data_IF_483380750397
#
_entry.id   IF_483380750397
#
_cell.length_a   1.000
_cell.length_b   1.000
_cell.length_c   1.000
_cell.angle_alpha   90.00
_cell.angle_beta   90.00
_cell.angle_gamma   90.00
#
_symmetry.space_group_name_H-M   'P 1'
#
loop_
_entity.id
_entity.type
_entity.pdbx_description
1 polymer ?
#
# COMPACT_ATOMS: atom_id res chain seq x y z
N UNK A 1 -7.94 -1.54 0.04
CA UNK A 1 -9.37 -0.37 -0.60
C UNK A 1 -10.47 -1.08 -0.09
N UNK A 2 -11.32 -1.60 0.06
CA UNK A 2 -12.73 -1.59 0.80
C UNK A 2 -12.42 -1.39 2.50
N UNK A 3 -11.26 -3.00 2.96
CA UNK A 3 -10.54 -2.55 4.16
C UNK A 3 -10.49 -1.32 4.74
N UNK A 4 -9.47 -0.51 4.43
CA UNK A 4 -9.05 0.49 4.56
C UNK A 4 -10.33 1.40 4.76
N UNK A 5 -11.14 1.95 3.95
CA UNK A 5 -11.90 2.64 3.83
C UNK A 5 -13.39 2.30 5.23
N UNK A 6 -13.12 0.79 5.25
CA UNK A 6 -14.32 0.64 6.55
C UNK A 6 -13.50 0.86 7.29
N UNK A 7 -12.07 0.68 7.56
CA UNK A 7 -11.25 1.07 9.17
C UNK A 7 -11.49 2.45 9.35
N UNK A 8 -11.44 3.28 8.23
CA UNK A 8 -11.67 4.60 8.17
C UNK A 8 -13.04 5.25 9.08
N UNK A 9 -14.27 4.67 8.38
CA UNK A 9 -15.43 4.93 8.77
C UNK A 9 -15.38 4.63 10.61
N UNK A 10 -15.20 3.24 10.49
CA UNK A 10 -14.81 2.91 12.24
C UNK A 10 -14.35 3.47 12.86
N UNK A 11 -13.29 3.95 12.57
CA UNK A 11 -12.66 4.94 13.71
C UNK A 11 -13.64 6.41 13.85
N UNK A 12 -14.73 7.09 12.38
CA UNK A 12 -15.45 7.98 12.54
C UNK A 12 -16.36 7.98 13.64
N UNK A 13 -16.60 6.83 13.64
CA UNK A 13 -17.90 6.22 14.14
C UNK A 13 -17.38 6.39 16.00
N UNK A 14 -16.19 5.57 16.19
CA UNK A 14 -15.91 5.84 17.54
C UNK A 14 -15.54 7.08 18.18
N UNK A 15 -14.64 7.49 16.71
CA UNK A 15 -14.24 9.27 17.44
C UNK A 15 -16.14 10.15 18.01
N UNK A 16 -16.75 10.06 17.30
CA UNK A 16 -18.54 10.32 18.00
C UNK A 16 -19.07 10.13 19.17
N UNK A 17 -19.14 9.00 19.13
CA UNK A 17 -19.48 7.62 20.23
C UNK A 17 -18.39 8.35 21.66
N UNK A 18 -17.14 8.21 21.41
CA UNK A 18 -16.45 8.93 22.39
C UNK A 18 -16.49 10.29 22.78
N UNK A 19 -16.86 11.32 21.72
CA UNK A 19 -17.16 12.84 22.32
C UNK A 19 -18.65 12.68 22.94
N UNK A 20 -19.30 11.47 22.92
CA UNK A 20 -20.87 11.59 23.69
C UNK A 20 -20.59 10.67 24.58
N UNK A 21 -19.43 9.99 25.13
CA UNK A 21 -19.29 9.39 26.64
C UNK A 21 -19.42 8.35 26.75
N UNK A 22 -19.92 7.20 25.11
CA UNK A 22 -20.25 6.36 25.33
C UNK A 22 -19.42 5.37 25.38
N UNK A 23 -18.38 5.13 24.33
CA UNK A 23 -17.07 4.54 25.05
C UNK A 23 -16.26 5.28 25.12
N UNK A 24 -14.52 4.32 25.92
CA UNK A 24 -13.70 4.87 26.56
C UNK A 24 -12.03 5.02 25.73
N UNK A 25 -11.46 5.71 26.06
CA UNK A 25 -9.97 6.14 25.81
C UNK A 25 -9.51 4.93 24.71
N UNK A 26 -9.73 3.88 25.93
CA UNK A 26 -8.84 2.39 25.29
C UNK A 26 -9.80 1.73 23.84
N UNK A 27 -10.99 2.17 24.00
CA UNK A 27 -11.83 1.62 22.25
C UNK A 27 -11.28 2.47 21.78
N UNK A 28 -11.36 4.04 21.88
CA UNK A 28 -11.11 4.57 20.66
C UNK A 28 -9.26 4.42 20.19
N UNK A 29 -8.21 4.26 21.01
CA UNK A 29 -7.41 3.82 20.83
C UNK A 29 -6.96 2.49 19.73
N UNK A 30 -8.02 1.60 20.28
CA UNK A 30 -8.12 0.50 19.22
C UNK A 30 -8.38 0.60 17.68
N UNK A 31 -9.47 1.63 17.76
CA UNK A 31 -10.48 1.85 16.41
C UNK A 31 -8.85 2.67 15.35
N UNK A 32 -8.70 3.52 16.30
CA UNK A 32 -6.93 4.42 15.49
C UNK A 32 -6.22 3.28 15.25
N UNK A 33 -5.67 2.55 16.30
CA UNK A 33 -4.88 1.23 16.09
C UNK A 33 -4.88 0.74 14.40
N UNK A 34 -6.33 0.13 14.38
CA UNK A 34 -6.90 -0.91 13.17
C UNK A 34 -6.95 0.43 12.13
N UNK A 35 -7.37 1.30 12.06
CA UNK A 35 -6.88 2.45 11.16
C UNK A 35 -5.90 2.40 10.68
N UNK A 36 -5.18 2.74 11.24
CA UNK A 36 -3.24 3.14 11.24
C UNK A 36 -2.85 1.81 10.55
N UNK A 37 -3.04 0.50 10.96
CA UNK A 37 -2.56 -0.85 10.69
C UNK A 37 -3.07 -0.87 9.32
N UNK A 38 -4.00 -0.92 8.44
CA UNK A 38 -4.91 -1.34 7.84
C UNK A 38 -3.61 -0.37 6.40
N UNK A 39 -3.55 0.91 6.49
CA UNK A 39 -3.17 1.95 6.11
C UNK A 39 -1.68 1.53 5.75
N UNK A 40 -0.98 0.84 6.71
CA UNK A 40 0.11 0.23 6.61
C UNK A 40 0.09 -0.75 5.83
N UNK A 41 -0.60 -1.31 5.90
CA UNK A 41 -0.54 -2.86 5.41
C UNK A 41 -1.13 -2.60 3.89
N UNK A 42 -1.91 -1.41 3.18
CA UNK A 42 -1.98 -1.38 2.19
C UNK A 42 -1.15 -0.87 1.49
N UNK A 43 -0.21 0.35 2.10
CA UNK A 43 1.23 0.60 1.19
C UNK A 43 2.28 -0.21 1.35
N UNK A 44 2.46 -1.18 2.17
CA UNK A 44 3.42 -2.61 1.91
C UNK A 44 2.92 -3.34 0.80
N UNK A 45 1.48 -3.46 0.79
CA UNK A 45 0.93 -4.34 -0.02
C UNK A 45 1.35 -3.91 -1.64
N UNK A 46 1.27 -2.79 -2.09
CA UNK A 46 1.64 -2.07 -3.36
C UNK A 46 3.21 -1.73 -3.60
N UNK A 47 4.33 -1.69 -2.20
CA UNK A 47 5.30 -1.80 -2.49
C UNK A 47 5.97 -3.13 -2.76
N UNK A 48 5.52 -4.65 -2.04
CA UNK A 48 5.39 -5.56 -2.61
C UNK A 48 5.06 -5.72 -3.89
N UNK A 49 4.00 -4.88 -4.69
CA UNK A 49 3.11 -5.12 -5.48
C UNK A 49 4.64 -4.78 -6.88
N UNK A 50 4.83 -3.86 -6.59
CA UNK A 50 6.37 -3.02 -7.71
C UNK A 50 7.60 -3.75 -7.68
N UNK A 51 7.96 -4.39 -6.25
CA UNK A 51 8.93 -5.45 -6.14
C UNK A 51 8.86 -6.48 -6.85
N UNK A 52 7.57 -7.13 -6.92
CA UNK A 52 7.01 -8.08 -7.58
C UNK A 52 7.35 -8.12 -9.20
N UNK A 53 6.76 -7.15 -9.41
CA UNK A 53 6.60 -6.79 -10.74
C UNK A 53 7.77 -6.45 -11.19
N UNK A 54 8.92 -5.84 -10.74
CA UNK A 54 10.06 -5.41 -11.27
C UNK A 54 11.34 -6.82 -11.01
N UNK A 55 10.83 -7.38 -10.28
CA UNK A 55 11.50 -8.76 -10.05
C UNK A 55 11.27 -10.15 -11.16
N UNK A 56 9.97 -9.79 -11.71
CA UNK A 56 9.63 -10.70 -12.51
C UNK A 56 9.99 -10.19 -14.15
N UNK A 57 10.07 -8.67 -14.37
CA UNK A 57 10.41 -8.50 -15.30
C UNK A 57 12.38 -8.19 -15.49
N UNK A 58 12.53 -8.57 -14.49
CA UNK A 58 14.49 -8.63 -14.76
C UNK A 58 14.48 -10.43 -15.01
N UNK A 59 13.78 -10.71 -14.44
CA UNK A 59 13.91 -12.41 -14.56
C UNK A 59 13.20 -12.83 -15.85
N UNK A 60 12.46 -11.92 -16.72
CA UNK A 60 12.00 -12.58 -17.96
C UNK A 60 12.68 -11.41 -19.24
N UNK A 61 13.43 -10.54 -18.52
CA UNK A 61 13.92 -9.26 -19.51
C UNK A 61 12.65 -8.75 -20.34
N UNK A 62 11.49 -8.82 -19.68
CA UNK A 62 10.14 -8.24 -20.51
C UNK A 62 9.60 -7.61 -19.64
N UNK A 63 9.29 -6.16 -20.17
CA UNK A 63 8.37 -5.30 -19.51
C UNK A 63 6.44 -5.47 -20.16
N UNK A 64 5.82 -6.03 -19.28
CA UNK A 64 4.48 -6.48 -19.37
C UNK A 64 3.79 -5.78 -19.11
N UNK A 65 3.77 -4.28 -18.61
CA UNK A 65 3.55 -3.10 -18.36
C UNK A 65 2.78 -2.68 -20.49
N UNK A 66 4.37 -2.31 -20.69
CA UNK A 66 4.48 -1.90 -22.01
C UNK A 66 5.06 -2.70 -23.19
N UNK A 67 4.13 -4.17 -23.25
CA UNK A 67 4.44 -5.10 -23.95
C UNK A 67 5.88 -5.39 -24.67
N UNK A 68 6.92 -4.76 -24.02
CA UNK A 68 7.77 -4.88 -24.93
C UNK A 68 9.43 -5.90 -23.97
N UNK A 69 10.15 -6.44 -25.07
CA UNK A 69 11.30 -6.63 -24.15
C UNK A 69 11.84 -5.42 -23.56
N UNK A 70 12.96 -5.77 -22.61
CA UNK A 70 14.39 -4.81 -22.15
C UNK A 70 15.53 -5.03 -22.76
N UNK A 71 15.16 -4.48 -23.78
CA UNK A 71 16.23 -4.30 -24.52
C UNK A 71 17.93 -3.38 -23.81
N UNK A 72 18.84 -3.41 -23.56
CA UNK A 72 19.63 -2.95 -23.53
C UNK A 72 20.18 -2.51 -24.55
N UNK A 73 20.08 -0.78 -24.99
CA UNK A 73 21.04 -0.62 -26.20
C UNK A 73 22.98 -0.38 -25.56
N UNK A 74 23.18 -1.20 -25.97
CA UNK A 74 25.17 -1.18 -25.45
C UNK A 74 26.06 0.08 -25.87
N UNK A 75 25.49 0.69 -26.89
CA UNK A 75 25.97 1.75 -28.03
C UNK A 75 26.05 2.78 -26.77
N UNK A 76 25.39 3.22 -25.62
CA UNK A 76 24.78 3.85 -25.12
C UNK A 76 26.13 3.55 -23.33
N UNK A 77 26.29 2.74 -23.64
CA UNK A 77 27.39 2.18 -22.46
C UNK A 77 28.55 2.52 -22.72
N UNK A 78 28.83 3.07 -23.78
CA UNK A 78 30.49 2.99 -24.28
C UNK A 78 30.96 4.25 -24.80
N UNK A 79 30.31 5.50 -24.49
CA UNK A 79 30.97 6.90 -24.25
C UNK A 79 31.33 6.97 -22.92
N UNK A 80 32.74 6.82 -22.83
CA UNK A 80 33.86 8.02 -22.27
C UNK A 80 34.07 8.94 -23.05
#
# INVERSE_FOLDING_TARGET
>A
MQADSIAKLSFDIANERFRNGTITVIELNSAQNDMTSAASRYIADLGNYWKNYYNIRKLSLYDYLTDKGVSVNFDLLTEN
#
